data_IF_319186296722
#
_entry.id   IF_319186296722
#
_cell.length_a   1.000
_cell.length_b   1.000
_cell.length_c   1.000
_cell.angle_alpha   90.00
_cell.angle_beta   90.00
_cell.angle_gamma   90.00
#
_symmetry.space_group_name_H-M   'P 1'
#
loop_
_entity.id
_entity.type
_entity.pdbx_description
1 polymer ?
#
# COMPACT_ATOMS: atom_id res chain seq x y z
N UNK A 1 3.46 -11.66 -18.24
CA UNK A 1 3.10 -11.49 -16.67
C UNK A 1 3.31 -10.00 -15.95
N UNK A 2 2.31 -9.26 -15.32
CA UNK A 2 3.06 -7.90 -14.69
C UNK A 2 4.06 -8.23 -13.37
N UNK A 3 5.11 -7.27 -13.44
CA UNK A 3 5.83 -8.01 -12.39
C UNK A 3 5.72 -7.11 -11.06
N UNK A 4 5.15 -7.48 -10.25
CA UNK A 4 4.95 -6.77 -8.75
C UNK A 4 5.47 -6.37 -7.69
N UNK A 5 5.88 -5.70 -7.46
CA UNK A 5 7.06 -5.21 -6.07
C UNK A 5 6.03 -4.88 -5.17
N UNK A 6 5.86 -5.49 -3.41
CA UNK A 6 4.99 -4.76 -2.64
C UNK A 6 6.24 -3.98 -1.64
N UNK A 7 5.59 -2.78 -1.31
CA UNK A 7 6.37 -2.03 0.09
C UNK A 7 5.63 -2.15 0.99
N UNK A 8 6.07 -2.28 2.35
CA UNK A 8 4.91 -2.69 3.61
C UNK A 8 6.25 -2.14 4.58
N UNK A 9 5.79 -1.86 5.64
CA UNK A 9 6.43 -1.39 6.80
C UNK A 9 6.09 -2.15 8.23
N UNK A 10 4.88 -3.04 8.05
CA UNK A 10 4.15 -3.45 9.33
C UNK A 10 3.45 -4.98 9.47
N UNK A 11 2.57 -4.95 9.45
CA UNK A 11 1.95 -6.76 9.73
C UNK A 11 1.67 -6.66 8.48
N UNK A 12 1.47 -6.48 7.43
CA UNK A 12 1.21 -7.04 5.92
C UNK A 12 -0.18 -7.44 5.39
N UNK A 13 -1.11 -6.89 6.34
CA UNK A 13 -2.74 -7.73 6.31
C UNK A 13 -2.90 -7.34 4.58
N UNK A 14 -3.06 -6.08 4.13
CA UNK A 14 -3.08 -5.61 2.79
C UNK A 14 -2.23 -6.85 1.44
N UNK A 15 -0.89 -6.89 1.85
CA UNK A 15 0.06 -7.82 1.42
C UNK A 15 -0.62 -9.18 1.64
N UNK A 16 -1.57 -9.59 2.37
CA UNK A 16 -1.87 -11.04 2.51
C UNK A 16 -3.13 -11.24 1.93
N UNK A 17 -3.85 -10.02 1.40
CA UNK A 17 -5.12 -9.86 0.74
C UNK A 17 -4.11 -9.92 -0.88
N UNK A 18 -3.51 -9.36 -1.14
CA UNK A 18 -2.39 -9.69 -2.29
C UNK A 18 -2.16 -11.11 -3.13
N UNK A 19 -1.63 -11.67 -1.52
CA UNK A 19 -0.98 -13.05 -2.04
C UNK A 19 -2.47 -13.74 -2.03
N UNK A 20 -3.44 -13.47 -1.06
CA UNK A 20 -4.25 -15.13 -1.34
C UNK A 20 -5.42 -14.40 -2.74
N UNK A 21 -5.24 -13.42 -2.83
CA UNK A 21 -6.09 -12.98 -4.50
C UNK A 21 -5.15 -13.76 -5.60
N UNK A 22 -4.03 -13.86 -5.27
CA UNK A 22 -3.25 -14.46 -6.62
C UNK A 22 -3.54 -16.10 -6.55
N UNK A 23 -3.27 -16.27 -5.02
CA UNK A 23 -3.41 -17.82 -5.02
C UNK A 23 -4.89 -18.69 -5.47
N UNK A 24 -5.95 -17.35 -5.38
CA UNK A 24 -7.16 -17.96 -5.87
C UNK A 24 -7.13 -17.86 -6.61
N UNK A 25 -6.57 -17.00 -7.86
CA UNK A 25 -6.97 -16.58 -9.32
C UNK A 25 -7.39 -15.22 -9.32
N UNK A 26 -7.88 -15.01 -8.63
CA UNK A 26 -8.83 -13.53 -8.58
C UNK A 26 -7.55 -12.15 -8.94
N UNK A 27 -6.41 -12.58 -9.14
CA UNK A 27 -4.95 -11.97 -10.03
C UNK A 27 -4.84 -12.54 -10.61
N UNK A 28 -5.35 -12.26 -12.13
CA UNK A 28 -4.39 -12.94 -13.61
C UNK A 28 -3.53 -12.06 -14.21
N UNK A 29 -2.38 -13.06 -14.88
CA UNK A 29 -1.57 -12.32 -15.54
C UNK A 29 -0.72 -11.11 -14.95
N UNK A 30 -0.38 -11.39 -13.42
CA UNK A 30 0.54 -11.17 -12.46
C UNK A 30 0.99 -11.70 -11.28
N UNK A 31 2.15 -11.54 -11.04
CA UNK A 31 2.65 -12.36 -10.12
C UNK A 31 3.74 -11.27 -8.93
N UNK A 32 3.36 -11.32 -7.77
CA UNK A 32 4.73 -10.77 -6.74
C UNK A 32 5.64 -11.03 -6.75
N UNK A 33 6.60 -10.49 -6.85
CA UNK A 33 8.14 -10.86 -7.38
C UNK A 33 9.01 -10.94 -6.06
N UNK A 34 8.81 -9.54 -5.62
CA UNK A 34 9.46 -9.11 -4.09
C UNK A 34 8.42 -8.70 -3.40
N UNK A 35 8.65 -8.79 -1.89
CA UNK A 35 8.46 -7.59 -0.59
C UNK A 35 9.23 -6.88 -0.09
N UNK A 36 9.24 -6.02 0.07
CA UNK A 36 10.61 -5.05 0.46
C UNK A 36 9.80 -4.07 1.58
N UNK A 37 10.45 -4.37 3.02
CA UNK A 37 10.60 -3.35 3.97
C UNK A 37 11.50 -2.35 4.46
N UNK A 38 10.69 -1.19 5.37
CA UNK A 38 12.10 -0.46 5.73
C UNK A 38 12.09 -1.18 7.02
N UNK A 39 11.34 -2.04 7.61
CA UNK A 39 11.08 -2.08 8.90
C UNK A 39 11.96 -3.77 8.85
N UNK A 40 12.76 -3.99 10.18
CA UNK A 40 13.91 -5.51 9.53
C UNK A 40 12.31 -6.59 10.39
N UNK A 41 11.07 -5.75 11.41
CA UNK A 41 10.33 -6.47 12.40
C UNK A 41 9.10 -6.53 11.52
N UNK A 42 9.07 -5.93 10.57
CA UNK A 42 7.81 -6.23 9.92
C UNK A 42 6.90 -7.23 9.57
N UNK A 43 5.92 -8.10 9.59
CA UNK A 43 5.94 -9.57 10.35
C UNK A 43 5.44 -9.65 8.25
N UNK A 44 5.24 -8.75 7.93
CA UNK A 44 4.78 -8.72 6.21
C UNK A 44 6.05 -9.48 5.59
N UNK A 45 7.28 -9.56 5.97
CA UNK A 45 8.60 -10.24 5.46
C UNK A 45 7.92 -11.63 5.58
N UNK A 46 7.71 -12.11 6.56
CA UNK A 46 7.47 -13.38 7.32
C UNK A 46 6.47 -14.15 6.61
N UNK A 47 5.20 -13.15 5.73
CA UNK A 47 4.31 -13.77 5.25
C UNK A 47 4.46 -14.05 3.63
N UNK A 48 5.70 -12.76 3.01
CA UNK A 48 6.21 -13.47 1.76
C UNK A 48 7.14 -14.39 1.91
N UNK A 49 8.04 -14.64 2.95
CA UNK A 49 8.48 -16.18 3.08
C UNK A 49 7.98 -17.01 2.68
N UNK A 50 6.71 -17.07 3.82
CA UNK A 50 5.75 -17.80 3.87
C UNK A 50 5.13 -18.92 2.81
N UNK A 51 4.70 -17.53 1.49
CA UNK A 51 4.50 -17.90 0.16
C UNK A 51 5.80 -17.58 -1.18
N UNK A 52 6.84 -18.49 -0.13
CA UNK A 52 7.95 -18.84 -1.36
C UNK A 52 8.68 -17.31 -2.77
N UNK A 53 8.41 -16.25 -1.55
CA UNK A 53 8.35 -14.82 -2.39
C UNK A 53 9.37 -14.25 -1.98
N UNK A 54 10.67 -13.41 -2.11
CA UNK A 54 11.73 -12.88 -2.05
C UNK A 54 11.89 -11.69 -0.95
N UNK A 55 11.66 -11.68 0.32
CA UNK A 55 11.77 -10.93 1.41
C UNK A 55 12.61 -9.73 1.29
N UNK A 56 12.74 -8.65 1.51
CA UNK A 56 14.12 -7.32 1.37
C UNK A 56 13.75 -6.88 2.33
N UNK A 57 14.52 -6.16 3.49
CA UNK A 57 14.96 -4.79 4.22
C UNK A 57 15.79 -4.26 3.91
N UNK A 58 15.02 -2.86 3.66
CA UNK A 58 16.05 -1.68 3.56
C UNK A 58 15.65 -0.89 4.65
N UNK A 59 16.57 -0.80 6.12
CA UNK A 59 15.94 0.50 6.92
C UNK A 59 16.73 1.71 6.77
N UNK A 60 16.13 2.89 6.89
CA UNK A 60 16.62 4.24 7.19
C UNK A 60 17.84 4.43 8.03
N UNK A 61 17.73 3.48 8.84
CA UNK A 61 18.90 3.29 10.31
C UNK A 61 20.46 2.85 9.80
N UNK A 62 19.90 2.30 8.22
CA UNK A 62 21.39 1.64 8.18
C UNK A 62 22.28 2.51 6.80
N UNK A 63 21.93 3.87 6.93
CA UNK A 63 22.56 5.17 5.90
C UNK A 63 22.19 6.36 7.25
N UNK A 64 24.02 6.92 6.61
CA UNK A 64 24.25 7.88 7.41
C UNK A 64 23.30 9.09 7.17
N UNK A 65 22.64 9.19 5.87
CA UNK A 65 21.79 10.68 5.76
C UNK A 65 20.65 9.72 4.71
N UNK A 66 19.37 10.66 4.74
CA UNK A 66 18.19 10.39 3.64
C UNK A 66 18.61 10.10 2.45
N UNK A 67 19.63 11.32 2.03
CA UNK A 67 20.01 10.81 0.19
C UNK A 67 20.18 9.59 0.11
N UNK A 68 21.59 8.98 1.12
CA UNK A 68 22.16 7.84 0.87
C UNK A 68 20.78 6.33 0.82
N UNK A 69 20.19 6.91 2.18
CA UNK A 69 19.08 5.73 1.69
C UNK A 69 18.23 6.30 0.67
N UNK A 70 17.43 6.93 0.82
CA UNK A 70 16.44 7.08 -0.85
C UNK A 70 17.62 6.81 -2.42
N UNK A 71 18.99 6.56 -2.35
CA UNK A 71 19.55 6.11 -3.30
C UNK A 71 19.63 4.94 -3.63
N UNK A 72 20.33 3.93 -2.60
CA UNK A 72 20.21 2.90 -1.81
C UNK A 72 19.15 1.97 -2.10
N UNK A 73 17.75 2.71 -1.51
CA UNK A 73 16.40 2.42 -1.69
C UNK A 73 15.81 2.24 -3.34
N UNK A 74 16.14 2.88 -3.86
CA UNK A 74 16.42 3.05 -5.94
C UNK A 74 16.62 2.02 -6.33
N UNK A 75 17.82 2.02 -5.65
CA UNK A 75 18.45 1.06 -6.64
C UNK A 75 18.55 -0.33 -6.36
N UNK A 76 17.99 -0.64 -5.16
CA UNK A 76 17.34 -1.95 -4.66
C UNK A 76 16.26 -2.08 -5.41
N UNK A 77 15.00 -1.39 -5.64
CA UNK A 77 13.82 -1.82 -6.65
C UNK A 77 14.56 -1.73 -7.91
N UNK A 78 15.42 -1.07 -8.67
CA UNK A 78 16.06 -1.27 -9.92
C UNK A 78 16.25 -2.40 -10.08
N UNK A 79 16.78 -3.47 -9.02
CA UNK A 79 16.98 -4.68 -9.35
C UNK A 79 16.25 -5.95 -9.38
N UNK A 80 15.09 -5.35 -9.64
CA UNK A 80 13.59 -6.64 -9.92
C UNK A 80 13.07 -6.00 -10.66
N UNK A 81 13.07 -5.49 -11.66
CA UNK A 81 12.85 -5.17 -12.95
C UNK A 81 11.02 -5.08 -13.04
N UNK A 82 10.96 -4.23 -11.96
CA UNK A 82 9.17 -4.18 -11.60
C UNK A 82 8.24 -3.87 -12.36
N UNK A 83 7.48 -4.16 -12.93
CA UNK A 83 6.26 -3.47 -13.78
C UNK A 83 5.27 -2.49 -13.08
N UNK A 84 4.73 -2.99 -12.10
CA UNK A 84 4.04 -1.98 -11.19
C UNK A 84 4.95 -2.12 -9.57
N UNK A 85 4.35 -1.12 -8.96
CA UNK A 85 4.96 -1.15 -7.23
C UNK A 85 3.95 -0.69 -6.64
N UNK A 86 3.75 -1.65 -5.57
CA UNK A 86 1.93 -1.54 -4.71
C UNK A 86 2.69 -1.13 -3.16
N UNK A 87 2.39 0.44 -3.15
CA UNK A 87 2.26 0.53 -1.21
C UNK A 87 1.50 -0.16 -0.60
N UNK A 88 1.44 -0.87 0.26
CA UNK A 88 0.53 -1.82 1.31
C UNK A 88 0.68 -1.29 2.64
N UNK A 89 0.83 -0.20 2.83
CA UNK A 89 1.26 0.22 4.86
C UNK A 89 2.55 0.75 4.38
N UNK A 90 3.00 1.45 3.48
CA UNK A 90 4.40 1.67 3.60
C UNK A 90 4.71 3.19 4.39
N UNK A 91 5.19 3.60 5.27
CA UNK A 91 5.15 4.37 5.62
C UNK A 91 6.28 5.55 5.48
N UNK A 92 7.35 5.27 4.84
CA UNK A 92 8.35 6.03 4.16
C UNK A 92 8.12 6.70 3.44
N UNK A 93 8.36 7.74 3.76
CA UNK A 93 8.66 8.83 1.88
C UNK A 93 8.71 8.53 0.97
N UNK A 94 8.53 8.12 -0.28
CA UNK A 94 8.93 7.82 -1.77
C UNK A 94 9.58 8.83 -1.75
N UNK A 95 10.55 8.70 -2.49
CA UNK A 95 11.67 9.89 -3.32
C UNK A 95 11.28 10.46 -4.51
N UNK A 96 11.38 11.29 -4.72
CA UNK A 96 10.49 12.18 -6.09
C UNK A 96 11.52 11.75 -7.26
N UNK A 97 12.87 11.23 -7.51
CA UNK A 97 13.47 10.35 -8.38
C UNK A 97 12.68 8.94 -8.73
N UNK A 98 12.15 8.15 -7.46
CA UNK A 98 11.85 7.07 -7.50
C UNK A 98 9.78 7.46 -8.48
N UNK A 99 9.42 8.25 -7.77
CA UNK A 99 8.06 8.77 -8.54
C UNK A 99 8.20 9.34 -10.09
N UNK A 100 9.18 9.77 -10.10
CA UNK A 100 9.78 10.26 -11.90
C UNK A 100 9.49 8.89 -12.30
N UNK A 101 10.82 8.48 -11.98
CA UNK A 101 11.15 7.35 -12.78
C UNK A 101 10.22 6.10 -12.94
N UNK A 102 9.30 5.80 -11.81
CA UNK A 102 8.18 4.70 -12.40
C UNK A 102 7.07 5.44 -12.35
N UNK A 103 6.72 6.66 -12.66
CA UNK A 103 5.82 7.28 -13.11
C UNK A 103 4.71 6.36 -13.94
N UNK A 104 3.36 6.69 -13.37
CA UNK A 104 1.96 5.64 -13.71
C UNK A 104 2.68 4.48 -13.42
N UNK A 105 3.08 4.05 -12.51
CA UNK A 105 3.99 2.25 -12.25
C UNK A 105 3.35 2.30 -10.62
N UNK A 106 3.39 2.98 -9.79
CA UNK A 106 3.17 3.01 -8.62
C UNK A 106 2.07 3.21 -7.88
N UNK A 107 1.34 2.36 -6.86
CA UNK A 107 -0.12 2.55 -7.00
C UNK A 107 -0.15 2.50 -5.13
N UNK A 108 -0.94 3.13 -4.82
CA UNK A 108 -0.89 3.30 -2.76
C UNK A 108 -2.75 3.40 -2.77
N UNK A 109 -2.47 2.56 -1.08
CA UNK A 109 -4.15 2.36 -1.06
C UNK A 109 -4.28 3.25 0.25
N UNK A 110 -5.06 3.53 0.40
CA UNK A 110 -5.71 4.62 1.84
C UNK A 110 -6.43 4.70 2.19
N UNK A 111 -6.57 4.63 3.67
CA UNK A 111 -7.72 3.75 4.30
C UNK A 111 -8.88 5.22 4.86
N UNK A 112 -9.36 6.42 3.69
CA UNK A 112 -9.86 6.80 3.92
C UNK A 112 -10.80 7.20 2.04
N UNK A 113 -11.97 7.81 1.84
CA UNK A 113 -12.11 8.64 0.68
C UNK A 113 -11.59 9.72 0.73
N UNK A 114 -10.54 9.46 -0.32
CA UNK A 114 -10.24 10.80 -0.87
C UNK A 114 -10.73 11.42 -1.42
N UNK A 115 -10.90 12.66 -1.32
CA UNK A 115 -9.64 13.87 -0.66
C UNK A 115 -10.59 14.05 0.84
N UNK A 116 -10.71 13.22 1.61
CA UNK A 116 -11.01 13.35 3.30
C UNK A 116 -9.93 12.32 3.98
N UNK A 117 -9.53 12.80 5.15
CA UNK A 117 -8.37 11.97 6.21
C UNK A 117 -7.70 11.62 5.41
N UNK A 118 -6.39 12.29 4.60
CA UNK A 118 -5.81 12.33 4.02
C UNK A 118 -4.67 13.02 3.74
N UNK A 119 -3.10 13.04 3.29
CA UNK A 119 -1.95 13.49 3.25
C UNK A 119 -1.56 13.72 4.18
N UNK A 120 -0.34 14.47 4.97
CA UNK A 120 0.37 14.74 5.96
C UNK A 120 -0.18 14.48 7.13
N UNK A 121 0.05 13.37 8.19
CA UNK A 121 -0.44 13.15 9.51
C UNK A 121 -1.51 12.23 9.41
N UNK A 122 -2.40 11.83 8.26
CA UNK A 122 -2.97 10.56 8.09
C UNK A 122 -2.52 9.83 7.63
N UNK A 123 -2.36 8.65 9.07
CA UNK A 123 -1.80 7.15 8.01
C UNK A 123 -2.51 6.37 9.51
N UNK A 124 -2.55 5.03 9.06
CA UNK A 124 -3.10 3.71 10.16
C UNK A 124 -4.16 4.39 11.04
N UNK A 125 -4.01 3.94 12.04
CA UNK A 125 -5.47 4.64 13.33
C UNK A 125 -5.72 5.60 13.43
N UNK A 126 -4.87 6.43 12.99
CA UNK A 126 -5.37 8.21 13.18
C UNK A 126 -6.40 8.94 12.08
N UNK A 127 -6.58 7.84 10.69
CA UNK A 127 -7.51 7.92 9.97
C UNK A 127 -8.44 7.85 10.26
N UNK A 128 -8.42 6.55 10.96
CA UNK A 128 -10.55 6.56 12.10
C UNK A 128 -10.59 7.26 13.09
N UNK A 129 -9.83 7.39 13.80
CA UNK A 129 -9.74 8.42 14.63
C UNK A 129 -10.14 9.87 14.07
N UNK A 130 -9.88 10.23 13.09
CA UNK A 130 -10.01 11.72 12.81
C UNK A 130 -11.50 11.66 12.15
N UNK A 131 -12.18 10.82 11.08
CA UNK A 131 -13.40 10.09 10.81
C UNK A 131 -14.21 10.04 11.81
N UNK A 132 -13.97 8.96 12.85
CA UNK A 132 -14.99 8.99 13.97
C UNK A 132 -15.02 10.78 14.85
N UNK A 133 -13.92 10.97 15.05
CA UNK A 133 -13.98 12.89 16.10
C UNK A 133 -14.77 13.56 15.08
N UNK A 134 -14.32 13.78 13.25
CA UNK A 134 -15.42 14.54 12.62
C UNK A 134 -17.04 14.15 12.65
N UNK A 135 -17.38 12.89 13.11
CA UNK A 135 -18.60 12.63 12.86
C UNK A 135 -19.30 12.13 11.75
N UNK A 136 -18.04 11.76 10.78
CA UNK A 136 -18.90 11.39 9.43
C UNK A 136 -19.39 10.02 9.65
N UNK A 137 -20.55 9.96 8.68
CA UNK A 137 -21.47 8.51 8.45
C UNK A 137 -20.67 7.35 7.87
N UNK A 138 -19.67 7.91 6.45
CA UNK A 138 -19.84 7.63 5.82
C UNK A 138 -17.88 7.20 5.44
N UNK A 139 -17.42 6.10 5.97
CA UNK A 139 -15.66 6.27 4.98
C UNK A 139 -15.54 5.09 3.86
N UNK A 140 -14.49 4.98 3.97
CA UNK A 140 -13.85 3.88 2.75
C UNK A 140 -12.38 3.93 2.66
N UNK A 141 -12.50 3.36 1.82
CA UNK A 141 -10.24 3.49 1.23
C UNK A 141 -10.37 3.73 0.14
N UNK A 142 -9.44 4.19 -0.54
CA UNK A 142 -9.22 4.52 -1.87
C UNK A 142 -7.80 3.93 -2.30
N UNK A 143 -7.79 3.63 -3.96
CA UNK A 143 -6.30 3.17 -4.34
C UNK A 143 -6.24 3.97 -5.14
N UNK A 144 -4.94 4.71 -5.30
CA UNK A 144 -4.67 5.75 -6.47
C UNK A 144 -2.97 5.46 -6.88
N UNK A 145 -3.17 6.24 -7.94
CA UNK A 145 -1.52 6.48 -8.81
C UNK A 145 -0.39 7.61 -7.33
N UNK A 146 0.73 7.16 -7.48
CA UNK A 146 0.97 7.86 -6.51
C UNK A 146 1.95 8.53 -7.60
N UNK A 147 1.97 10.27 -7.00
CA UNK A 147 2.62 11.11 -7.48
C UNK A 147 3.79 12.10 -6.89
N UNK A 148 4.19 13.02 -7.57
CA UNK A 148 5.22 14.08 -6.54
C UNK A 148 4.31 14.50 -5.07
N UNK A 149 2.93 14.51 -4.77
CA UNK A 149 2.16 14.95 -3.44
C UNK A 149 2.02 13.60 -3.06
N UNK A 150 1.16 14.22 -1.55
CA UNK A 150 1.07 13.13 -0.35
C UNK A 150 -0.86 12.54 -1.09
N UNK A 151 -1.13 11.48 -1.27
CA UNK A 151 -2.41 11.38 -1.29
C UNK A 151 -3.15 12.05 -2.35
N UNK A 152 -2.10 12.51 -3.72
CA UNK A 152 -3.04 13.77 -4.91
C UNK A 152 -2.82 12.91 -6.06
N UNK A 153 -2.30 11.68 -6.14
CA UNK A 153 -2.35 10.98 -7.61
C UNK A 153 -3.49 10.75 -8.28
N UNK A 154 -3.86 10.27 -9.07
CA UNK A 154 -5.41 10.12 -10.04
C UNK A 154 -6.12 8.61 -9.35
N UNK A 155 -6.92 8.61 -8.86
CA UNK A 155 -7.94 7.67 -7.94
C UNK A 155 -8.26 6.63 -9.10
N UNK A 156 -8.04 5.33 -8.24
CA UNK A 156 -8.41 4.39 -9.52
C UNK A 156 -9.65 3.67 -8.74
N UNK A 157 -9.72 3.47 -7.91
CA UNK A 157 -10.82 2.70 -7.33
C UNK A 157 -11.22 2.94 -5.99
N UNK A 158 -12.18 3.13 -5.72
CA UNK A 158 -12.85 3.81 -3.80
C UNK A 158 -13.86 2.54 -3.92
N UNK A 159 -13.98 2.14 -1.92
CA UNK A 159 -15.04 1.17 -1.72
C UNK A 159 -15.60 2.47 -0.12
N UNK A 160 -16.84 2.66 -0.29
CA UNK A 160 -17.10 3.30 0.51
C UNK A 160 -17.67 2.23 2.23
N UNK A 161 -17.58 2.86 2.92
CA UNK A 161 -17.71 1.83 4.35
C UNK A 161 -18.40 2.41 5.21
N UNK A 162 -19.94 2.24 5.97
CA UNK A 162 -20.56 2.82 6.71
C UNK A 162 -19.67 3.16 8.10
N UNK A 163 -20.12 3.69 8.97
CA UNK A 163 -19.67 4.38 10.24
C UNK A 163 -20.65 4.05 10.87
N UNK A 164 -20.90 3.16 12.04
CA UNK A 164 -21.58 2.67 12.85
C UNK A 164 -21.86 3.45 14.63
N UNK A 165 -22.56 3.22 15.01
CA UNK A 165 -23.03 4.09 16.47
C UNK A 165 -21.99 2.88 17.55
N UNK A 166 -20.90 3.88 18.08
CA UNK A 166 -20.00 2.81 18.54
C UNK A 166 -18.87 2.67 18.37
N UNK A 167 -18.44 2.81 17.08
CA UNK A 167 -17.11 1.94 16.68
C UNK A 167 -16.52 3.10 17.19
N UNK A 168 -15.17 2.08 17.46
CA UNK A 168 -14.02 2.83 18.37
C UNK A 168 -12.78 2.62 16.63
N UNK A 169 -11.89 3.26 16.76
CA UNK A 169 -10.91 3.71 15.74
C UNK A 169 -10.94 2.13 15.40
N UNK A 170 -10.45 1.10 16.15
CA UNK A 170 -9.84 0.19 15.66
C UNK A 170 -10.59 -0.70 15.69
N UNK A 171 -12.41 -0.50 15.18
CA UNK A 171 -13.46 -1.27 15.24
C UNK A 171 -13.27 -0.93 13.71
N UNK A 172 -13.98 0.50 13.44
CA UNK A 172 -13.79 1.05 12.14
C UNK A 172 -12.38 0.82 11.26
N UNK A 173 -11.15 0.89 11.62
CA UNK A 173 -9.91 0.27 11.34
C UNK A 173 -10.23 -0.72 10.49
N UNK A 174 -10.81 -1.93 11.13
CA UNK A 174 -11.06 -3.85 10.94
C UNK A 174 -12.21 -3.59 9.66
N UNK A 175 -13.09 -3.25 9.95
CA UNK A 175 -14.26 -3.08 8.84
C UNK A 175 -14.00 -2.56 7.28
N UNK A 176 -12.73 -0.92 8.00
CA UNK A 176 -12.37 -0.70 6.33
C UNK A 176 -11.40 -2.15 5.64
N UNK A 177 -10.73 -2.04 6.52
CA UNK A 177 -9.63 -3.36 5.95
C UNK A 177 -10.67 -4.36 5.02
N UNK A 178 -11.30 -4.73 6.12
CA UNK A 178 -12.12 -6.24 5.12
C UNK A 178 -13.30 -5.82 4.93
N UNK A 179 -13.80 -4.58 4.73
CA UNK A 179 -14.66 -4.70 3.64
C UNK A 179 -14.26 -3.36 2.19
N UNK A 180 -13.38 -3.13 2.79
CA UNK A 180 -12.77 -2.50 1.42
C UNK A 180 -11.46 -2.29 1.01
N UNK A 181 -10.30 -2.05 1.93
CA UNK A 181 -9.05 -2.43 1.39
C UNK A 181 -8.92 -3.69 0.87
N UNK A 182 -9.28 -4.69 1.50
CA UNK A 182 -8.74 -6.28 0.90
C UNK A 182 -9.68 -6.30 0.07
N UNK A 183 -10.29 -5.79 -0.25
CA UNK A 183 -11.09 -5.85 -1.62
C UNK A 183 -10.87 -5.21 -2.99
N UNK A 184 -10.16 -4.16 -2.64
CA UNK A 184 -10.70 -3.15 -4.15
C UNK A 184 -8.94 -2.97 -4.11
N UNK A 185 -8.08 -3.56 -3.54
CA UNK A 185 -6.58 -3.34 -3.88
C UNK A 185 -6.21 -4.40 -5.08
N UNK A 186 -6.44 -5.67 -4.51
CA UNK A 186 -6.12 -6.63 -5.67
C UNK A 186 -7.17 -6.80 -6.77
N UNK A 187 -8.30 -5.77 -6.54
CA UNK A 187 -8.98 -5.66 -7.41
C UNK A 187 -8.02 -4.90 -8.90
N UNK A 188 -7.48 -3.49 -8.06
CA UNK A 188 -6.90 -2.64 -9.23
C UNK A 188 -5.45 -3.37 -9.58
N UNK A 189 -4.86 -4.19 -9.12
CA UNK A 189 -3.78 -4.93 -9.75
C UNK A 189 -4.11 -5.86 -10.67
N UNK A 190 -5.22 -6.51 -10.60
CA UNK A 190 -6.18 -7.37 -11.38
C UNK A 190 -6.06 -6.55 -12.72
N UNK A 191 -6.37 -5.24 -12.59
CA UNK A 191 -7.20 -4.13 -13.37
C UNK A 191 -6.15 -3.66 -14.63
N UNK A 192 -4.74 -3.58 -13.71
CA UNK A 192 -3.60 -2.84 -14.31
C UNK A 192 -3.07 -4.04 -15.28
N UNK A 193 -2.86 -5.22 -14.69
CA UNK A 193 -2.25 -6.43 -15.58
C UNK A 193 -3.26 -6.55 -16.54
N UNK A 194 -4.70 -6.27 -16.84
CA UNK A 194 -5.60 -6.49 -17.78
C UNK A 194 -5.18 -5.35 -18.86
N UNK A 195 -4.57 -4.71 -18.60
CA UNK A 195 -5.09 -3.04 -18.83
C UNK A 195 -6.40 -2.71 -19.22
N UNK A 196 -7.17 -2.58 -18.30
CA UNK A 196 -8.19 -1.95 -17.95
C UNK A 196 -7.97 -0.80 -17.01
#
# INVERSE_FOLDING_TARGET
MLRVGVLVSGGGTNLQAILDAVDHGDIANAEVSVVISNNPGAYALERARNHGIRAVCISPKQFPTRDAFNQAFLAKIDEYDLDLIVLAGFLVMIPAAMTEKYKGRIINIHPSLITSFCGVGYYGLKVHEAALARGVKVTGATVHYVDGGMDTGPIILQKAVEVEEGDTPEILQRRVMEQAEWVILPKAINMIANGQ
#
